data_IF_392790611778
#
_entry.id   IF_392790611778
#
_cell.length_a   1.000
_cell.length_b   1.000
_cell.length_c   1.000
_cell.angle_alpha   90.00
_cell.angle_beta   90.00
_cell.angle_gamma   90.00
#
_symmetry.space_group_name_H-M   'P 1'
#
loop_
_entity.id
_entity.type
_entity.pdbx_description
1 polymer ?
#
# COMPACT_ATOMS: atom_id res chain seq x y z
N UNK A 1 5.25 2.10 -7.35
CA UNK A 1 5.34 0.93 -7.47
C UNK A 1 6.12 -0.10 -6.24
N UNK A 2 6.39 -1.30 -5.97
CA UNK A 2 7.83 -1.82 -5.40
C UNK A 2 8.73 -1.92 -6.28
N UNK A 3 9.71 -1.88 -5.76
CA UNK A 3 11.36 -2.43 -6.04
C UNK A 3 11.79 -3.15 -5.39
N UNK A 4 12.28 -4.71 -6.49
CA UNK A 4 12.79 -5.83 -5.95
C UNK A 4 14.15 -5.28 -5.15
N UNK A 5 14.38 -5.97 -3.93
CA UNK A 5 15.60 -5.72 -3.25
C UNK A 5 16.61 -6.73 -3.98
N UNK A 6 17.92 -5.65 -4.62
CA UNK A 6 19.28 -6.15 -5.57
C UNK A 6 20.32 -6.65 -4.12
N UNK A 7 20.47 -5.81 -3.46
CA UNK A 7 21.52 -6.26 -2.63
C UNK A 7 20.88 -5.86 -1.05
N UNK A 8 21.80 -6.71 -0.25
CA UNK A 8 21.47 -6.11 1.61
C UNK A 8 22.75 -6.54 2.37
N UNK A 9 23.47 -5.36 3.26
CA UNK A 9 24.05 -5.27 3.69
C UNK A 9 24.22 -5.43 5.13
N UNK A 10 24.11 -6.07 6.23
CA UNK A 10 23.99 -6.05 7.46
C UNK A 10 24.87 -5.68 8.51
N UNK A 11 24.86 -4.70 9.41
CA UNK A 11 25.82 -3.73 10.45
C UNK A 11 24.63 -4.30 11.52
N UNK A 12 25.31 -4.42 12.85
CA UNK A 12 24.60 -4.23 14.42
C UNK A 12 24.19 -2.81 14.47
N UNK A 13 22.56 -3.05 14.14
CA UNK A 13 22.00 -2.16 14.27
C UNK A 13 21.01 -1.23 13.12
N UNK A 14 21.89 -1.88 12.24
CA UNK A 14 21.05 -1.34 11.06
C UNK A 14 21.42 -2.09 9.59
N UNK A 15 20.67 -1.80 8.37
CA UNK A 15 21.13 -2.57 7.58
C UNK A 15 21.01 -1.82 6.24
N UNK A 16 21.74 -1.73 5.19
CA UNK A 16 21.82 -0.93 3.91
C UNK A 16 21.01 -1.94 3.33
N UNK A 17 19.85 -1.47 2.43
CA UNK A 17 19.37 -1.87 1.71
C UNK A 17 19.51 -1.43 0.09
N UNK A 18 19.78 -1.95 -1.03
CA UNK A 18 19.92 -1.74 -2.12
C UNK A 18 18.94 -1.98 -3.26
N UNK A 19 17.65 -1.22 -3.91
CA UNK A 19 16.39 -2.01 -4.49
C UNK A 19 16.92 -1.40 -6.50
N UNK A 20 16.44 -1.83 -7.22
CA UNK A 20 16.55 -1.44 -8.53
C UNK A 20 15.50 -2.03 -9.36
N UNK A 21 15.53 -0.86 -10.14
CA UNK A 21 14.59 -1.10 -11.30
C UNK A 21 15.22 -0.40 -12.19
N UNK A 22 14.22 -0.90 -13.61
CA UNK A 22 14.46 0.04 -14.91
C UNK A 22 12.97 0.91 -15.22
N UNK A 23 12.84 1.77 -15.68
CA UNK A 23 11.58 2.63 -15.83
C UNK A 23 11.70 2.83 -17.11
N UNK A 24 10.64 2.90 -17.79
CA UNK A 24 10.56 4.08 -19.22
C UNK A 24 10.16 5.03 -18.81
N UNK A 25 10.49 6.43 -19.26
CA UNK A 25 9.73 7.76 -18.72
C UNK A 25 9.64 8.38 -20.54
N UNK A 26 8.50 9.27 -20.42
CA UNK A 26 8.08 10.29 -21.16
C UNK A 26 9.08 11.31 -20.90
N UNK A 27 9.07 12.32 -22.21
CA UNK A 27 9.79 13.20 -22.23
C UNK A 27 9.38 14.24 -21.02
N UNK A 28 10.20 15.28 -20.65
CA UNK A 28 9.54 16.32 -19.70
C UNK A 28 9.53 15.79 -18.06
N UNK A 29 9.20 16.64 -17.25
CA UNK A 29 9.07 15.83 -15.00
C UNK A 29 8.37 14.77 -15.29
N UNK A 30 8.95 14.01 -14.87
CA UNK A 30 8.44 12.50 -14.38
C UNK A 30 8.54 12.49 -12.92
N UNK A 31 7.34 11.94 -11.93
CA UNK A 31 7.20 11.82 -11.13
C UNK A 31 7.22 10.33 -10.30
N UNK A 32 7.90 9.56 -9.79
CA UNK A 32 7.59 8.28 -9.66
C UNK A 32 7.20 8.08 -8.29
N UNK A 33 6.66 7.27 -8.14
CA UNK A 33 5.91 6.69 -6.79
C UNK A 33 6.69 5.39 -6.28
N UNK A 34 7.89 5.12 -5.37
CA UNK A 34 8.17 3.73 -4.99
C UNK A 34 7.47 3.91 -3.55
N UNK A 35 7.21 2.63 -3.64
CA UNK A 35 6.52 1.88 -2.12
C UNK A 35 7.33 0.89 -1.70
N UNK A 36 6.31 0.30 -0.17
CA UNK A 36 7.11 -0.81 -0.09
C UNK A 36 8.46 -0.68 1.24
N UNK A 37 8.69 0.78 1.44
CA UNK A 37 9.38 1.43 2.34
C UNK A 37 9.58 0.47 4.02
N UNK A 38 10.08 0.74 4.54
CA UNK A 38 9.78 -0.18 5.72
C UNK A 38 9.54 1.18 6.67
N UNK A 39 8.60 1.26 7.75
CA UNK A 39 8.19 2.27 8.42
C UNK A 39 8.98 3.16 9.52
N UNK A 40 10.09 2.02 9.64
CA UNK A 40 11.24 2.40 10.80
C UNK A 40 12.65 2.98 9.87
N UNK A 41 12.10 3.63 8.67
CA UNK A 41 13.51 4.04 7.84
C UNK A 41 13.52 5.56 8.07
N UNK A 42 15.13 5.96 8.49
CA UNK A 42 15.18 6.95 8.51
C UNK A 42 15.24 7.91 7.33
N UNK A 43 14.64 8.91 7.11
CA UNK A 43 13.60 9.81 5.84
C UNK A 43 14.77 9.97 5.22
N UNK A 44 16.42 10.44 5.79
CA UNK A 44 17.39 11.64 5.72
C UNK A 44 18.29 10.30 5.34
N UNK A 45 18.22 9.44 5.06
CA UNK A 45 19.16 8.02 4.79
C UNK A 45 19.20 7.49 3.35
N UNK A 46 18.06 8.10 2.77
CA UNK A 46 17.93 7.51 1.62
C UNK A 46 18.73 8.07 0.62
N UNK A 47 18.99 7.57 -0.68
CA UNK A 47 19.95 8.09 -1.56
C UNK A 47 19.63 7.32 -2.61
N UNK A 48 19.25 8.51 -4.11
CA UNK A 48 18.62 7.87 -5.24
C UNK A 48 19.65 8.73 -6.39
N UNK A 49 19.93 7.07 -7.26
CA UNK A 49 21.01 7.56 -8.03
C UNK A 49 20.29 6.71 -9.52
N UNK A 50 20.43 7.29 -10.67
CA UNK A 50 19.74 6.51 -11.95
C UNK A 50 20.83 7.09 -12.93
N UNK A 51 20.91 5.86 -14.18
CA UNK A 51 21.81 6.32 -15.10
C UNK A 51 20.77 5.97 -16.74
N UNK A 52 20.94 6.86 -17.24
CA UNK A 52 20.08 7.23 -18.65
C UNK A 52 20.01 8.15 -18.81
N UNK A 53 18.74 8.83 -20.28
CA UNK A 53 18.89 10.71 -20.61
C UNK A 53 17.82 10.78 -19.58
N UNK A 54 17.70 11.07 -18.32
CA UNK A 54 16.98 11.44 -17.13
C UNK A 54 17.36 11.71 -16.13
N UNK A 55 17.59 13.05 -15.44
CA UNK A 55 18.13 13.28 -14.19
C UNK A 55 17.05 13.35 -13.38
N UNK A 56 17.15 12.91 -11.83
CA UNK A 56 16.82 12.84 -10.55
C UNK A 56 16.99 14.58 -10.22
N UNK A 57 16.04 15.15 -9.94
CA UNK A 57 15.85 16.33 -9.60
C UNK A 57 15.28 16.53 -8.02
N UNK A 58 14.87 15.01 -7.40
CA UNK A 58 14.87 15.64 -5.89
C UNK A 58 14.08 13.96 -5.93
N UNK A 59 14.07 13.78 -4.50
CA UNK A 59 13.92 12.69 -3.53
C UNK A 59 13.22 13.22 -2.39
N UNK A 60 11.91 12.79 -2.22
CA UNK A 60 11.15 12.79 -0.99
C UNK A 60 10.83 11.72 -0.48
N UNK A 61 10.42 11.52 0.77
CA UNK A 61 9.96 10.32 1.68
C UNK A 61 9.28 10.77 2.62
N UNK A 62 7.83 10.29 2.43
CA UNK A 62 6.29 10.79 2.78
C UNK A 62 6.24 9.33 3.46
N UNK A 63 5.25 9.36 4.62
CA UNK A 63 4.77 8.22 5.04
C UNK A 63 3.30 8.30 4.45
N UNK A 64 2.52 7.46 3.91
CA UNK A 64 1.52 7.10 2.83
C UNK A 64 0.57 5.81 3.78
N UNK A 65 -0.75 6.43 3.88
CA UNK A 65 -1.47 5.52 4.62
C UNK A 65 -2.55 4.87 3.38
N UNK A 66 -2.21 4.02 2.91
CA UNK A 66 -3.00 3.15 1.86
C UNK A 66 -3.90 2.33 2.86
N UNK A 67 -5.22 2.80 2.40
CA UNK A 67 -6.39 2.29 2.84
C UNK A 67 -6.96 0.98 2.45
N UNK A 68 -5.69 0.20 1.38
CA UNK A 68 -5.67 -1.14 1.52
C UNK A 68 -4.39 -1.95 1.67
N UNK A 69 -4.36 -3.04 1.97
CA UNK A 69 -3.15 -3.31 2.60
C UNK A 69 -2.62 -3.82 1.38
N UNK A 70 -0.98 -3.58 1.02
CA UNK A 70 -1.08 -4.29 -0.48
C UNK A 70 -0.36 -6.03 0.18
N UNK A 71 -0.65 -6.40 1.08
CA UNK A 71 -0.73 -8.40 1.25
C UNK A 71 -1.80 -8.64 0.80
N UNK A 72 -1.87 -9.42 -0.23
CA UNK A 72 -2.98 -10.23 -0.92
C UNK A 72 -3.44 -10.99 0.40
N UNK A 73 -2.98 -11.40 1.15
CA UNK A 73 -4.03 -12.68 2.03
C UNK A 73 -4.72 -11.46 3.18
N UNK A 74 -4.10 -10.67 3.09
CA UNK A 74 -4.96 -9.18 3.99
C UNK A 74 -6.03 -8.68 3.30
N UNK A 75 -6.12 -8.48 2.10
CA UNK A 75 -7.11 -7.90 1.42
C UNK A 75 -8.28 -9.10 0.94
N UNK A 76 -7.56 -10.06 1.13
CA UNK A 76 -8.34 -11.72 0.95
C UNK A 76 -9.51 -11.21 1.69
N UNK A 77 -9.18 -11.36 3.21
CA UNK A 77 -9.71 -11.73 4.43
C UNK A 77 -10.65 -9.98 4.65
N UNK A 78 -10.34 -8.89 4.04
CA UNK A 78 -11.11 -7.60 4.55
C UNK A 78 -12.33 -7.79 3.29
N UNK A 79 -11.92 -8.25 2.23
CA UNK A 79 -13.39 -8.57 1.01
C UNK A 79 -14.50 -9.53 1.71
N UNK A 80 -13.55 -10.54 2.32
CA UNK A 80 -14.58 -11.83 3.27
C UNK A 80 -14.90 -11.16 4.61
N UNK A 81 -14.62 -9.97 4.97
CA UNK A 81 -15.31 -9.33 6.37
C UNK A 81 -16.28 -8.49 5.57
N UNK A 82 -15.74 -7.87 4.82
CA UNK A 82 -17.02 -6.44 4.35
C UNK A 82 -18.24 -7.92 3.14
N UNK A 83 -18.18 -8.79 3.15
CA UNK A 83 -18.98 -9.71 2.25
C UNK A 83 -20.41 -10.26 3.53
N UNK A 84 -19.66 -10.83 4.59
CA UNK A 84 -19.93 -11.28 6.08
C UNK A 84 -20.93 -9.95 6.47
N UNK A 85 -20.42 -8.91 6.61
CA UNK A 85 -20.97 -7.53 7.02
C UNK A 85 -22.29 -7.51 6.56
N UNK A 86 -22.38 -7.35 4.97
CA UNK A 86 -23.44 -7.22 4.44
C UNK A 86 -24.60 -8.21 4.08
N UNK A 87 -23.99 -9.35 4.48
CA UNK A 87 -24.77 -10.56 4.73
C UNK A 87 -25.17 -10.51 5.93
N UNK A 88 -25.12 -9.71 6.94
CA UNK A 88 -25.72 -9.66 8.42
C UNK A 88 -26.65 -8.35 8.06
N UNK A 89 -25.92 -7.53 7.93
CA UNK A 89 -27.17 -6.02 7.44
C UNK A 89 -28.59 -6.44 6.80
N UNK A 90 -28.38 -7.49 5.51
CA UNK A 90 -29.07 -7.85 4.89
C UNK A 90 -30.54 -8.99 5.68
N UNK A 91 -29.73 -9.74 6.79
CA UNK A 91 -30.58 -10.58 7.77
C UNK A 91 -31.06 -9.40 8.69
N UNK A 92 -30.67 -8.22 9.01
CA UNK A 92 -30.98 -7.43 10.62
C UNK A 92 -32.14 -6.49 9.85
N UNK A 93 -32.16 -6.23 8.31
CA UNK A 93 -33.24 -5.52 7.48
C UNK A 93 -34.30 -6.28 7.13
N UNK A 94 -34.49 -7.51 7.06
CA UNK A 94 -35.19 -8.57 7.05
C UNK A 94 -36.03 -8.47 8.25
N UNK A 95 -35.34 -9.30 9.28
CA UNK A 95 -36.12 -8.89 11.02
C UNK A 95 -36.95 -7.84 11.13
N UNK A 96 -35.87 -6.42 10.86
CA UNK A 96 -36.69 -5.01 10.99
C UNK A 96 -37.93 -4.69 10.38
N UNK A 97 -38.48 -5.70 9.10
CA UNK A 97 -39.26 -5.87 8.06
C UNK A 97 -40.87 -6.40 8.70
N UNK A 98 -40.16 -7.66 9.26
CA UNK A 98 -41.31 -8.75 10.13
C UNK A 98 -41.35 -8.24 11.32
N UNK A 99 -40.44 -7.49 12.00
CA UNK A 99 -41.19 -7.01 13.50
C UNK A 99 -42.08 -6.04 13.31
N UNK A 100 -42.13 -4.99 11.89
CA UNK A 100 -43.03 -3.89 11.59
C UNK A 100 -44.32 -4.40 10.93
N UNK A 101 -43.85 -5.35 10.63
CA UNK A 101 -45.35 -6.12 10.05
C UNK A 101 -46.28 -6.97 11.33
N UNK A 102 -45.42 -7.37 12.39
CA UNK A 102 -46.07 -8.14 13.63
C UNK A 102 -47.13 -6.77 14.26
N UNK A 103 -46.06 -5.76 14.14
CA UNK A 103 -46.68 -4.12 14.94
C UNK A 103 -47.83 -3.77 14.48
N UNK A 104 -48.24 -4.44 13.26
CA UNK A 104 -49.37 -3.35 12.41
C UNK A 104 -50.40 -4.34 12.98
N UNK A 105 -50.64 -5.61 13.26
CA UNK A 105 -51.26 -6.85 13.26
C UNK A 105 -52.64 -6.31 14.73
#
# INVERSE_FOLDING_TARGET
MDLPIVAVTVYPGQARITRRAIVTLAAGEQRLLVGGLPLRLQRDSVRVSGRGPATVLGVDVLADRNPRSPDALISDLEQRQRAFQGQLDELADFDAVQAARADLL
#
